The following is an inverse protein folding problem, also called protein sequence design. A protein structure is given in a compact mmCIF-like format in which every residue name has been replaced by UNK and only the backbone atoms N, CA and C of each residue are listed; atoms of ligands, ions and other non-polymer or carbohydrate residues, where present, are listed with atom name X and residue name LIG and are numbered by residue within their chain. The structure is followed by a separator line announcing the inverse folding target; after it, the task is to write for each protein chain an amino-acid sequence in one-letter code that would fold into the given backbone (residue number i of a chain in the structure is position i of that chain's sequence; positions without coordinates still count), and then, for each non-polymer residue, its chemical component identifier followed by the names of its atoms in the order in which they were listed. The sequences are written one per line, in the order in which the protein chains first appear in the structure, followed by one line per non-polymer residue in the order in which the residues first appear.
data_IF_558844024579
#
_entry.id   IF_558844024579
#
_cell.length_a   1.000
_cell.length_b   1.000
_cell.length_c   1.000
_cell.angle_alpha   90.00
_cell.angle_beta   90.00
_cell.angle_gamma   90.00
#
_symmetry.space_group_name_H-M   'P 1'
#
loop_
_entity.id
_entity.type
_entity.pdbx_description
1 polymer ?
#
# COMPACT_ATOMS: atom_id res chain seq x y z
N UNK A 1 16.15 18.41 -3.71
CA UNK A 1 14.90 19.22 -3.07
C UNK A 1 13.72 18.60 -2.54
N UNK A 2 12.86 17.54 -2.00
CA UNK A 2 11.32 17.54 -2.00
C UNK A 2 10.24 18.56 -2.29
N UNK A 3 9.29 18.07 -2.64
CA UNK A 3 7.78 18.62 -3.19
C UNK A 3 7.95 19.35 -1.28
N UNK A 4 7.56 18.56 -0.39
CA UNK A 4 7.37 19.03 0.65
C UNK A 4 8.31 19.94 1.46
N UNK A 5 9.32 19.16 1.03
CA UNK A 5 10.67 20.49 1.36
C UNK A 5 10.59 21.99 0.90
N UNK A 6 9.75 22.20 -0.21
CA UNK A 6 9.43 23.70 -1.13
C UNK A 6 8.37 23.78 -0.50
N UNK A 7 7.59 23.00 -0.29
CA UNK A 7 6.04 23.78 0.61
C UNK A 7 6.25 23.86 1.87
N UNK A 8 7.41 23.32 2.96
CA UNK A 8 7.63 23.93 4.18
C UNK A 8 8.31 25.19 4.26
N UNK A 9 9.43 25.64 3.13
CA UNK A 9 9.95 26.38 2.95
C UNK A 9 9.25 28.06 2.90
N UNK A 10 8.28 27.36 1.91
CA UNK A 10 7.16 28.33 1.68
C UNK A 10 6.34 28.76 2.72
N UNK A 11 5.52 27.35 3.43
CA UNK A 11 5.23 27.80 4.68
C UNK A 11 5.53 28.77 6.17
N UNK A 12 6.90 28.62 6.38
CA UNK A 12 8.02 29.43 6.89
C UNK A 12 8.02 30.84 6.17
N UNK A 13 7.75 31.23 5.10
CA UNK A 13 8.36 32.28 4.45
C UNK A 13 6.48 33.09 4.98
N UNK A 14 5.90 32.35 4.31
CA UNK A 14 4.15 32.95 4.63
C UNK A 14 3.90 33.06 5.94
N UNK A 15 4.40 32.41 6.90
CA UNK A 15 4.36 32.57 8.58
C UNK A 15 4.88 33.96 8.91
N UNK A 16 5.97 34.07 8.30
CA UNK A 16 6.84 35.10 8.98
C UNK A 16 6.29 36.65 8.05
N UNK A 17 5.67 36.61 6.96
CA UNK A 17 5.21 37.74 6.18
C UNK A 17 3.62 38.32 6.97
N UNK A 18 2.90 36.84 7.15
CA UNK A 18 1.69 36.97 8.01
C UNK A 18 1.82 37.39 9.44
N UNK A 19 3.39 37.41 10.27
CA UNK A 19 3.45 37.78 11.14
C UNK A 19 3.57 39.66 10.91
N UNK A 20 4.42 39.98 10.01
CA UNK A 20 4.55 40.94 9.60
C UNK A 20 2.94 41.94 9.56
N UNK A 21 2.33 41.39 8.71
CA UNK A 21 1.07 41.68 8.66
C UNK A 21 -0.02 41.37 9.36
N UNK A 22 0.19 41.00 10.89
CA UNK A 22 -0.56 41.10 11.94
C UNK A 22 -1.63 40.34 11.87
N UNK A 23 -1.28 38.80 10.62
CA UNK A 23 -2.51 38.52 10.75
C UNK A 23 -2.07 37.30 11.54
N UNK A 24 -3.31 36.82 11.98
CA UNK A 24 -3.48 35.51 13.17
C UNK A 24 -3.80 34.23 12.48
N UNK A 25 -2.81 33.19 12.66
CA UNK A 25 -3.49 32.27 11.99
C UNK A 25 -2.33 31.51 11.72
N UNK A 26 -2.53 29.37 11.42
CA UNK A 26 -0.69 28.80 11.51
C UNK A 26 -1.35 27.98 10.11
N UNK A 27 0.40 28.40 9.41
CA UNK A 27 0.08 27.67 8.02
C UNK A 27 1.23 26.30 8.45
N UNK A 28 0.43 25.09 7.77
CA UNK A 28 0.81 23.99 7.51
C UNK A 28 1.16 23.78 6.42
N UNK A 29 2.40 22.98 5.92
CA UNK A 29 2.67 22.11 5.16
C UNK A 29 3.00 20.66 4.69
N UNK A 30 2.28 20.11 3.78
CA UNK A 30 2.78 18.56 3.62
C UNK A 30 2.75 18.57 2.05
N UNK A 31 2.84 17.67 1.76
CA UNK A 31 2.82 16.80 0.39
C UNK A 31 2.11 17.23 -1.25
N UNK A 32 1.05 17.19 -0.51
CA UNK A 32 0.24 17.73 -1.88
C UNK A 32 -0.47 19.87 -1.70
N UNK A 33 0.19 20.20 -0.77
CA UNK A 33 0.29 21.91 -0.63
C UNK A 33 0.57 22.39 0.26
N UNK A 34 0.21 23.43 0.32
CA UNK A 34 0.15 24.66 1.95
C UNK A 34 -1.05 25.16 2.48
N UNK A 35 -1.42 25.04 3.60
CA UNK A 35 -2.47 25.18 3.94
C UNK A 35 -2.40 26.71 5.26
N UNK A 36 -3.26 27.64 5.18
CA UNK A 36 -3.69 28.29 6.29
C UNK A 36 -4.83 28.42 7.18
N UNK A 37 -4.17 28.26 8.29
CA UNK A 37 -5.88 27.95 9.88
C UNK A 37 -6.11 28.97 9.85
N UNK A 38 -7.24 29.51 9.90
CA UNK A 38 -7.48 31.18 10.68
C UNK A 38 -8.58 30.48 12.03
N UNK A 39 -8.70 30.83 12.64
CA UNK A 39 -9.17 30.61 14.18
C UNK A 39 -10.30 31.89 13.78
N UNK A 40 -11.35 31.38 14.05
CA UNK A 40 -13.00 32.12 13.90
C UNK A 40 -13.37 33.41 14.58
N UNK A 41 -12.34 33.54 15.38
CA UNK A 41 -12.68 34.39 15.92
C UNK A 41 -11.74 36.14 15.30
N UNK A 42 -10.99 35.57 14.70
CA UNK A 42 -10.06 36.13 13.94
C UNK A 42 -10.70 36.33 12.39
N UNK A 43 -11.46 35.03 11.80
CA UNK A 43 -12.08 35.49 10.72
C UNK A 43 -13.45 35.99 10.50
N UNK A 44 -13.93 36.41 12.13
CA UNK A 44 -15.24 37.58 12.19
C UNK A 44 -14.46 38.76 12.44
N UNK A 45 -13.27 39.47 12.58
CA UNK A 45 -13.02 40.69 13.25
C UNK A 45 -13.16 41.78 11.69
N UNK A 46 -13.51 42.79 11.85
CA UNK A 46 -14.07 43.65 10.76
C UNK A 46 -12.47 44.38 10.19
N UNK A 47 -11.21 44.39 11.05
CA UNK A 47 -10.29 44.95 10.74
C UNK A 47 -9.12 44.04 10.05
N UNK A 48 -9.70 42.84 9.44
CA UNK A 48 -8.43 42.21 8.85
C UNK A 48 -9.49 41.67 7.61
N UNK A 49 -9.08 42.03 6.27
CA UNK A 49 -9.38 42.17 5.05
C UNK A 49 -9.01 40.71 4.53
N UNK A 50 -9.35 39.26 5.21
CA UNK A 50 -8.83 38.13 5.00
C UNK A 50 -9.44 37.75 3.59
N UNK A 51 -10.47 38.44 2.65
CA UNK A 51 -11.17 38.28 1.63
C UNK A 51 -10.09 39.18 0.72
N UNK A 52 -8.79 39.96 1.06
CA UNK A 52 -8.22 40.39 0.13
C UNK A 52 -6.81 39.83 -0.43
N UNK A 53 -6.25 39.09 0.26
CA UNK A 53 -5.89 38.12 0.84
C UNK A 53 -5.64 37.04 -0.30
N UNK A 54 -7.14 35.95 0.99
CA UNK A 54 -7.56 34.85 0.19
C UNK A 54 -8.63 34.53 -0.14
N UNK A 55 -9.21 35.80 -0.42
CA UNK A 55 -10.91 35.61 -1.48
C UNK A 55 -11.46 34.11 -1.42
N UNK A 56 -11.92 34.12 -2.50
CA UNK A 56 -12.57 33.07 -3.08
C UNK A 56 -11.59 31.10 -2.45
N UNK A 57 -10.38 31.43 -1.85
CA UNK A 57 -9.67 30.02 -1.46
C UNK A 57 -9.81 30.11 0.19
N UNK A 58 -10.90 30.69 0.51
CA UNK A 58 -11.41 30.33 2.23
C UNK A 58 -12.80 29.33 1.71
N UNK A 59 -12.01 28.50 2.66
CA UNK A 59 -13.46 27.62 2.51
C UNK A 59 -13.69 26.93 4.26
N UNK A 60 -14.98 27.18 5.24
CA UNK A 60 -15.47 26.69 6.24
C UNK A 60 -15.44 25.58 6.52
N UNK A 61 -14.91 24.66 7.12
CA UNK A 61 -15.16 23.52 7.29
C UNK A 61 -16.59 23.12 8.32
N UNK A 62 -17.52 22.58 7.88
CA UNK A 62 -18.37 22.32 8.70
C UNK A 62 -17.94 21.12 9.99
N UNK A 63 -18.40 21.43 11.17
CA UNK A 63 -18.17 20.15 12.06
C UNK A 63 -19.81 19.71 12.41
N UNK A 64 -20.00 18.34 12.45
CA UNK A 64 -20.75 17.54 12.92
C UNK A 64 -21.83 18.55 13.97
N UNK A 65 -20.58 18.74 15.36
CA UNK A 65 -21.26 19.14 16.29
C UNK A 65 -21.04 20.60 16.30
N UNK A 66 -22.39 21.50 16.61
CA UNK A 66 -22.61 22.72 16.41
C UNK A 66 -22.04 23.36 17.73
N UNK A 67 -21.88 22.62 18.51
CA UNK A 67 -21.06 23.10 19.44
C UNK A 67 -19.74 23.33 19.25
N UNK A 68 -19.16 23.14 18.05
CA UNK A 68 -17.30 23.17 17.88
C UNK A 68 -17.44 24.20 17.11
N UNK A 69 -16.40 25.26 17.01
CA UNK A 69 -16.13 26.63 16.33
C UNK A 69 -15.74 26.27 15.24
N UNK A 70 -16.46 26.40 13.69
CA UNK A 70 -15.94 26.24 12.38
C UNK A 70 -14.75 26.32 12.17
N UNK A 71 -13.76 25.73 11.13
CA UNK A 71 -12.50 26.06 11.23
C UNK A 71 -12.48 26.94 9.82
N UNK A 72 -11.88 27.83 9.39
CA UNK A 72 -12.08 28.42 8.58
C UNK A 72 -10.39 27.90 7.89
N UNK A 73 -9.97 27.52 6.68
CA UNK A 73 -8.98 27.29 6.01
C UNK A 73 -9.03 27.74 4.65
N UNK A 74 -7.13 27.98 4.11
CA UNK A 74 -6.78 28.83 2.57
C UNK A 74 -6.17 27.53 1.70
N UNK A 75 -6.51 26.74 1.13
CA UNK A 75 -5.98 25.50 1.00
C UNK A 75 -4.83 26.17 -0.48
N UNK A 76 -3.81 25.40 -0.58
CA UNK A 76 -3.30 25.91 -1.71
C UNK A 76 -2.52 24.71 -2.49
N UNK A 77 -3.02 23.66 -2.78
CA UNK A 77 -2.84 22.58 -3.66
C UNK A 77 -2.31 22.62 -4.82
N UNK A 78 -2.08 23.53 -5.69
CA UNK A 78 -1.60 24.21 -6.81
C UNK A 78 -0.64 25.00 -7.13
N UNK A 79 0.63 24.12 -7.36
CA UNK A 79 1.69 25.13 -7.03
C UNK A 79 1.59 26.83 -8.09
N UNK A 80 1.32 27.45 -9.26
CA UNK A 80 0.38 28.39 -9.43
C UNK A 80 -0.07 29.45 -8.39
N UNK A 81 -1.19 28.54 -7.44
CA UNK A 81 -1.99 29.46 -6.50
C UNK A 81 -0.86 30.02 -5.72
N UNK A 82 -0.29 29.12 -5.50
CA UNK A 82 0.80 29.34 -4.13
C UNK A 82 1.86 30.81 -4.82
N UNK A 83 2.20 30.58 -5.95
CA UNK A 83 3.02 31.61 -6.50
C UNK A 83 2.31 33.11 -6.43
N UNK A 84 1.15 32.82 -6.91
CA UNK A 84 0.36 33.94 -6.36
C UNK A 84 -0.19 34.57 -5.76
N UNK A 85 -0.35 33.48 -4.80
CA UNK A 85 0.02 34.49 -3.31
C UNK A 85 1.29 35.26 -3.19
N UNK A 86 2.37 34.56 -3.42
CA UNK A 86 3.90 35.01 -2.74
C UNK A 86 3.82 36.28 -3.79
N UNK A 87 3.26 36.71 -5.30
CA UNK A 87 3.40 37.80 -5.75
C UNK A 87 2.27 38.65 -4.99
N UNK A 88 1.38 38.67 -4.41
CA UNK A 88 0.79 39.31 -3.70
C UNK A 88 0.84 39.80 -2.39
N UNK A 89 1.88 39.20 -1.84
CA UNK A 89 2.62 39.48 -0.62
C UNK A 89 4.24 40.29 -0.90
N UNK A 90 4.54 40.45 -2.31
CA UNK A 90 5.79 41.20 -2.29
C UNK A 90 6.72 40.57 -2.31
N UNK A 91 6.64 39.26 -2.38
CA UNK A 91 7.91 38.29 -2.26
C UNK A 91 8.18 37.45 -4.01
N UNK A 92 8.33 38.62 -4.34
CA UNK A 92 8.92 38.61 -6.48
C UNK A 92 10.02 37.25 -6.42
N UNK A 93 11.23 37.49 -5.66
CA UNK A 93 12.52 36.91 -5.88
C UNK A 93 11.74 35.72 -5.36
N UNK A 94 11.75 35.23 -4.46
CA UNK A 94 10.86 33.85 -3.57
C UNK A 94 9.62 33.44 -4.74
N UNK A 95 9.23 33.83 -5.24
CA UNK A 95 7.85 33.25 -5.93
C UNK A 95 9.31 33.17 -7.48
N UNK A 96 9.84 33.96 -7.86
CA UNK A 96 10.45 33.33 -8.68
C UNK A 96 11.79 32.27 -8.41
N UNK A 97 12.22 32.04 -7.36
CA UNK A 97 12.83 30.84 -6.85
C UNK A 97 11.92 29.62 -7.25
N UNK A 98 10.79 29.54 -6.37
CA UNK A 98 9.77 28.77 -6.43
C UNK A 98 9.52 28.40 -7.48
N UNK A 99 9.14 29.21 -8.88
CA UNK A 99 8.78 28.67 -9.81
C UNK A 99 10.17 27.91 -10.59
N UNK A 100 10.97 28.39 -10.31
CA UNK A 100 12.41 27.91 -11.56
C UNK A 100 12.57 26.89 -10.33
N UNK A 101 12.55 26.54 -8.88
CA UNK A 101 12.24 25.14 -8.31
C UNK A 101 11.47 24.45 -9.11
N UNK A 102 10.60 24.69 -8.89
CA UNK A 102 8.69 23.45 -9.72
C UNK A 102 9.25 23.69 -11.01
N UNK A 103 9.80 24.23 -12.12
CA UNK A 103 10.01 24.10 -13.69
C UNK A 103 11.73 23.12 -13.19
N UNK A 104 12.46 23.19 -12.54
CA UNK A 104 13.07 22.35 -12.37
C UNK A 104 12.93 20.86 -12.12
N UNK A 105 12.01 21.06 -11.19
CA UNK A 105 11.63 19.57 -10.80
C UNK A 105 10.86 18.93 -11.91
N UNK A 106 9.66 19.61 -12.67
CA UNK A 106 9.67 19.45 -14.18
C UNK A 106 10.22 19.07 -15.14
N UNK A 107 11.80 19.30 -15.26
CA UNK A 107 12.52 19.35 -16.17
C UNK A 107 13.67 17.92 -16.04
N UNK A 108 13.77 17.70 -14.21
CA UNK A 108 14.28 16.59 -13.83
C UNK A 108 13.52 15.53 -14.03
N UNK A 109 11.98 15.63 -14.26
CA UNK A 109 11.26 14.38 -13.88
C UNK A 109 10.86 14.20 -15.87
N UNK A 110 11.65 15.68 -16.56
CA UNK A 110 11.69 15.73 -17.82
C UNK A 110 12.47 15.82 -18.68
N UNK A 111 13.83 14.50 -17.70
CA UNK A 111 14.57 13.51 -18.89
C UNK A 111 13.99 13.05 -19.99
N UNK A 112 13.46 13.59 -20.76
CA UNK A 112 13.08 13.24 -22.56
C UNK A 112 13.81 13.36 -23.00
N UNK A 113 14.92 14.44 -23.05
CA UNK A 113 15.96 14.58 -24.02
C UNK A 113 17.23 14.09 -24.40
N UNK A 114 17.64 12.70 -23.56
CA UNK A 114 18.46 11.92 -23.86
C UNK A 114 17.90 10.33 -24.55
N UNK A 115 16.44 10.32 -24.96
CA UNK A 115 15.48 8.66 -25.32
C UNK A 115 15.06 9.27 -26.82
N UNK A 116 15.68 10.06 -27.34
CA UNK A 116 15.28 10.09 -28.94
C UNK A 116 16.08 8.81 -29.79
N UNK A 117 17.19 8.11 -29.12
CA UNK A 117 17.80 7.05 -29.30
C UNK A 117 17.31 5.72 -28.91
N UNK A 118 16.69 5.76 -27.41
CA UNK A 118 16.28 4.60 -27.24
C UNK A 118 14.50 4.38 -27.14
N UNK A 119 13.81 5.20 -27.52
CA UNK A 119 12.43 5.35 -28.21
C UNK A 119 11.94 4.40 -29.43
N UNK A 120 13.44 3.77 -30.53
CA UNK A 120 12.95 3.06 -31.36
C UNK A 120 12.88 1.90 -30.93
N UNK A 121 13.32 1.47 -29.74
CA UNK A 121 13.99 -0.49 -29.11
C UNK A 121 13.01 -0.55 -28.69
N UNK A 122 11.88 0.27 -27.26
CA UNK A 122 10.76 0.19 -26.47
C UNK A 122 9.18 0.12 -26.97
N UNK A 123 9.45 0.94 -28.37
CA UNK A 123 8.14 1.59 -28.69
C UNK A 123 7.02 0.02 -29.39
N UNK A 124 8.17 -1.10 -28.98
CA UNK A 124 6.93 -2.47 -30.16
C UNK A 124 7.12 -3.49 -28.94
N UNK A 125 6.92 -3.39 -27.62
CA UNK A 125 6.90 -4.26 -27.38
C UNK A 125 5.70 -4.75 -26.67
N UNK A 126 5.22 -5.74 -27.31
CA UNK A 126 3.66 -6.59 -26.98
C UNK A 126 3.47 -6.37 -25.57
N UNK A 127 4.46 -7.08 -25.17
CA UNK A 127 4.80 -6.80 -23.39
C UNK A 127 4.31 -6.28 -22.39
N UNK A 128 4.75 -4.36 -22.93
CA UNK A 128 4.38 -3.85 -21.97
C UNK A 128 2.99 -3.50 -21.61
N UNK A 129 2.09 -3.58 -23.03
CA UNK A 129 0.71 -3.36 -23.02
C UNK A 129 -0.07 -3.89 -22.53
N UNK A 130 0.22 -5.98 -22.47
CA UNK A 130 -0.50 -6.78 -21.28
C UNK A 130 0.29 -6.73 -20.16
N UNK A 131 1.49 -6.16 -19.53
CA UNK A 131 1.68 -5.62 -18.20
C UNK A 131 0.57 -4.57 -17.76
N UNK A 132 0.05 -3.82 -18.80
CA UNK A 132 -1.01 -2.98 -18.04
C UNK A 132 -2.31 -3.56 -18.12
N UNK A 133 -2.72 -4.56 -19.02
CA UNK A 133 -3.78 -5.19 -19.03
C UNK A 133 -3.86 -6.20 -17.58
N UNK A 134 -2.83 -6.53 -17.09
CA UNK A 134 -2.53 -7.45 -15.77
C UNK A 134 -2.80 -6.61 -14.72
N UNK A 135 -2.36 -5.42 -14.92
CA UNK A 135 -2.65 -4.64 -13.68
C UNK A 135 -3.82 -3.97 -13.45
N UNK A 136 -4.08 -3.57 -14.82
CA UNK A 136 -6.05 -3.14 -14.51
C UNK A 136 -7.00 -4.69 -14.19
N UNK A 137 -6.74 -5.81 -14.24
CA UNK A 137 -7.21 -7.21 -13.66
C UNK A 137 -6.65 -7.55 -12.34
N UNK A 138 -5.87 -7.10 -12.20
CA UNK A 138 -5.52 -7.27 -10.59
C UNK A 138 -5.77 -6.55 -9.60
N UNK A 139 -6.39 -4.72 -10.08
CA UNK A 139 -7.07 -3.78 -9.70
C UNK A 139 -8.25 -4.07 -9.20
N UNK A 140 -8.93 -4.47 -10.74
CA UNK A 140 -10.08 -4.86 -11.11
C UNK A 140 -10.72 -5.62 -9.67
N UNK A 141 -10.27 -6.48 -9.50
CA UNK A 141 -10.52 -7.59 -7.76
C UNK A 141 -11.13 -7.05 -6.65
N UNK A 142 -10.65 -5.75 -6.94
CA UNK A 142 -10.74 -4.68 -5.19
C UNK A 142 -12.11 -3.89 -5.38
N UNK A 143 -13.01 -4.50 -4.94
CA UNK A 143 -14.35 -3.49 -5.46
C UNK A 143 -14.27 -1.87 -4.95
N UNK A 144 -13.61 -1.85 -3.58
CA UNK A 144 -13.16 -0.69 -3.00
C UNK A 144 -12.59 0.45 -3.59
N UNK A 145 -11.56 0.30 -4.74
CA UNK A 145 -10.72 0.73 -5.34
C UNK A 145 -11.48 1.55 -6.55
N UNK A 146 -12.90 1.46 -6.55
CA UNK A 146 -13.67 2.35 -7.87
C UNK A 146 -14.00 3.44 -7.11
N UNK A 147 -13.81 3.59 -6.16
CA UNK A 147 -14.30 5.43 -5.66
C UNK A 147 -13.07 6.46 -5.08
N UNK A 148 -13.52 7.83 -5.32
CA UNK A 148 -11.89 8.32 -5.85
C UNK A 148 -10.58 8.34 -5.40
N UNK A 149 -9.67 8.03 -5.63
CA UNK A 149 -8.14 7.93 -4.99
C UNK A 149 -7.07 7.74 -6.19
N UNK A 150 -5.84 7.26 -5.51
CA UNK A 150 -4.29 7.28 -6.19
C UNK A 150 -5.04 5.56 -7.22
N UNK A 151 -5.84 4.56 -6.44
CA UNK A 151 -5.61 3.27 -7.43
C UNK A 151 -6.60 3.40 -8.31
N UNK A 152 -7.40 4.58 -8.30
CA UNK A 152 -8.90 4.70 -9.40
C UNK A 152 -8.34 5.05 -10.53
N UNK A 153 -7.10 6.05 -10.27
CA UNK A 153 -6.09 6.70 -11.26
C UNK A 153 -5.32 5.86 -11.87
N UNK A 154 -4.58 5.12 -11.06
CA UNK A 154 -4.22 3.29 -12.15
C UNK A 154 -4.78 3.27 -12.82
N UNK A 155 -5.95 2.10 -12.06
CA UNK A 155 -6.75 1.71 -12.79
C UNK A 155 -7.52 1.77 -13.94
N UNK A 156 -7.74 2.91 -14.15
CA UNK A 156 -8.01 3.86 -15.40
C UNK A 156 -6.85 4.38 -16.31
N UNK A 157 -5.64 5.03 -15.72
CA UNK A 157 -4.96 4.42 -17.10
C UNK A 157 -4.56 3.25 -17.13
N UNK A 158 -4.32 2.26 -16.49
CA UNK A 158 -4.00 0.75 -16.83
C UNK A 158 -5.08 0.65 -17.91
N UNK A 159 -6.84 0.28 -18.06
CA UNK A 159 -7.69 0.08 -18.81
C UNK A 159 -7.85 1.17 -19.97
N UNK A 160 -7.30 1.96 -20.19
CA UNK A 160 -7.20 3.43 -21.01
C UNK A 160 -6.20 3.12 -22.19
N UNK A 161 -5.12 1.49 -21.96
CA UNK A 161 -4.14 1.79 -22.99
C UNK A 161 -4.89 0.74 -24.30
N UNK A 162 -4.81 2.23 -25.31
CA UNK A 162 -5.10 1.95 -26.74
C UNK A 162 -4.12 1.59 -27.51
N UNK A 163 -4.38 0.99 -28.80
CA UNK A 163 -3.09 0.85 -29.69
C UNK A 163 -2.72 2.15 -29.72
N UNK A 164 -2.69 3.54 -29.75
CA UNK A 164 -2.64 4.92 -29.95
C UNK A 164 -1.74 5.29 -28.98
N UNK A 165 -2.20 5.16 -27.72
CA UNK A 165 -1.16 5.14 -26.26
C UNK A 165 -0.05 4.56 -26.33
N UNK A 166 1.14 5.15 -25.62
CA UNK A 166 2.19 4.45 -25.15
C UNK A 166 2.34 3.82 -23.99
N UNK A 167 2.13 2.65 -24.03
CA UNK A 167 1.83 1.90 -22.88
C UNK A 167 3.75 2.04 -22.31
N UNK A 168 4.51 2.37 -22.23
CA UNK A 168 5.80 2.61 -21.59
C UNK A 168 5.22 3.72 -20.81
N UNK A 169 4.51 5.15 -21.27
CA UNK A 169 4.41 6.66 -20.93
C UNK A 169 3.28 5.99 -19.60
N UNK A 170 2.29 5.32 -19.99
CA UNK A 170 1.36 4.78 -18.64
C UNK A 170 2.16 4.24 -18.14
N UNK A 171 2.69 3.22 -18.10
CA UNK A 171 3.62 2.44 -16.86
C UNK A 171 4.12 3.49 -16.24
N UNK A 172 4.75 4.51 -16.77
CA UNK A 172 5.62 5.72 -16.02
C UNK A 172 5.33 5.85 -15.28
N UNK A 173 3.63 6.60 -15.40
CA UNK A 173 2.75 7.55 -14.74
C UNK A 173 2.22 6.48 -13.69
N UNK A 174 2.07 5.97 -13.65
CA UNK A 174 1.56 4.39 -12.83
C UNK A 174 2.61 3.84 -11.75
N UNK A 175 4.03 4.31 -12.14
CA UNK A 175 5.21 3.84 -11.24
C UNK A 175 5.13 5.23 -10.02
N UNK A 176 5.14 6.30 -10.74
CA UNK A 176 4.86 7.28 -10.04
C UNK A 176 3.81 7.98 -9.20
N UNK A 177 3.05 7.31 -9.99
CA UNK A 177 1.44 7.23 -8.87
C UNK A 177 1.79 6.69 -7.24
N UNK A 178 2.64 5.62 -7.74
CA UNK A 178 2.56 4.40 -6.81
C UNK A 178 3.87 4.72 -5.93
N UNK A 179 4.53 5.61 -6.01
CA UNK A 179 5.88 5.92 -5.15
C UNK A 179 5.54 7.35 -4.41
N UNK A 180 4.62 8.02 -5.12
CA UNK A 180 3.89 9.05 -4.44
C UNK A 180 3.18 8.75 -3.66
N UNK A 181 2.19 8.03 -3.78
CA UNK A 181 1.56 7.10 -2.30
C UNK A 181 2.59 6.27 -1.37
N UNK A 182 3.79 5.54 -2.20
CA UNK A 182 4.39 4.76 -1.08
C UNK A 182 4.92 5.52 -0.02
N UNK A 183 5.34 7.17 -0.59
CA UNK A 183 6.03 7.85 0.48
C UNK A 183 4.57 8.86 1.62
N UNK A 184 3.61 8.64 1.04
CA UNK A 184 3.02 9.46 1.73
C UNK A 184 2.57 8.50 3.09
N UNK A 185 2.43 6.60 3.17
CA UNK A 185 2.15 5.85 3.91
C UNK A 185 3.19 5.92 4.87
N UNK A 186 4.59 5.80 4.59
CA UNK A 186 5.78 5.60 5.00
C UNK A 186 5.80 6.61 6.14
N UNK A 187 5.52 8.34 6.21
CA UNK A 187 4.91 9.08 7.07
C UNK A 187 4.10 8.71 7.85
N UNK A 188 2.64 8.43 7.56
CA UNK A 188 1.56 7.83 8.21
C UNK A 188 1.41 6.30 8.70
N UNK A 189 2.28 5.54 9.02
CA UNK A 189 2.54 4.38 9.11
C UNK A 189 1.73 4.16 10.84
N UNK A 190 2.67 4.74 11.45
CA UNK A 190 1.96 5.00 12.74
C UNK A 190 0.39 5.75 12.73
N UNK A 191 0.03 6.70 12.35
CA UNK A 191 -1.60 6.41 12.23
C UNK A 191 -2.77 5.76 11.32
N UNK A 192 -1.99 4.59 10.50
CA UNK A 192 -2.27 3.39 9.79
C UNK A 192 -3.17 2.61 10.46
N UNK A 193 -1.79 2.14 11.88
CA UNK A 193 -2.41 1.27 12.19
C UNK A 193 -3.76 0.64 12.94
N UNK A 194 -4.88 2.07 13.18
CA UNK A 194 -5.97 1.78 13.37
C UNK A 194 -6.89 1.38 12.39
N UNK A 195 -6.03 2.15 11.21
CA UNK A 195 -7.66 2.18 10.09
C UNK A 195 -7.42 1.65 8.60
N UNK A 196 -6.76 0.57 8.89
CA UNK A 196 -5.51 -0.38 7.79
C UNK A 196 -6.07 -0.36 6.36
N UNK A 197 -5.33 0.23 5.46
CA UNK A 197 -5.37 0.13 4.02
C UNK A 197 -5.18 -1.73 3.89
N UNK A 198 -6.19 -2.39 2.81
CA UNK A 198 -5.34 -3.55 2.84
C UNK A 198 -4.09 -4.34 2.57
N UNK A 199 -3.68 -4.79 3.24
CA UNK A 199 -2.18 -5.02 3.18
C UNK A 199 -1.85 -5.32 1.85
N UNK A 200 -2.67 -5.81 1.13
CA UNK A 200 -2.64 -6.48 -0.54
C UNK A 200 -2.49 -4.79 -1.38
N UNK A 201 -2.78 -4.28 -1.18
CA UNK A 201 -2.80 -2.98 -1.69
C UNK A 201 -1.51 -2.39 -1.44
N UNK A 202 -1.19 -2.17 -0.34
CA UNK A 202 0.28 -1.52 0.07
C UNK A 202 1.26 -2.49 -0.70
N UNK A 203 1.53 -4.11 -0.31
CA UNK A 203 2.33 -4.49 -1.41
C UNK A 203 2.06 -4.52 -2.75
N UNK A 204 1.16 -4.04 -3.48
CA UNK A 204 1.19 -3.79 -4.79
C UNK A 204 1.48 -2.28 -5.00
N UNK A 205 1.27 -1.06 -4.22
CA UNK A 205 1.77 -0.04 -4.32
C UNK A 205 3.41 -0.26 -3.89
N UNK A 206 3.76 -0.92 -3.23
CA UNK A 206 5.40 -1.07 -3.08
C UNK A 206 6.30 -1.85 -4.41
N UNK A 207 5.34 -3.22 -4.79
CA UNK A 207 5.51 -3.73 -5.95
C UNK A 207 6.10 -2.80 -7.35
N UNK A 208 5.07 -1.90 -7.16
CA UNK A 208 4.46 -1.09 -8.70
C UNK A 208 5.59 0.14 -8.64
N UNK A 209 5.99 0.88 -7.19
CA UNK A 209 6.77 1.80 -7.16
C UNK A 209 8.48 1.31 -7.07
N UNK A 210 8.19 -0.18 -6.96
CA UNK A 210 9.69 -0.39 -7.09
C UNK A 210 10.42 -0.79 -8.61
N UNK A 211 9.15 -0.82 -9.32
CA UNK A 211 9.58 -1.11 -11.17
C UNK A 211 10.50 -0.70 -11.53
N UNK A 212 11.29 -1.48 -12.27
CA UNK A 212 12.20 -0.75 -13.18
C UNK A 212 11.95 -0.72 -14.67
N UNK A 213 11.21 -0.43 -15.50
CA UNK A 213 11.34 -0.68 -17.04
C UNK A 213 12.22 -1.05 -17.33
N UNK A 214 13.55 -0.59 -17.60
CA UNK A 214 14.98 -0.71 -18.31
C UNK A 214 15.55 -1.80 -17.65
N UNK A 215 15.12 -2.92 -16.04
CA UNK A 215 15.22 -3.65 -16.05
C UNK A 215 14.66 -5.29 -16.41
N UNK A 216 14.72 -6.24 -16.74
CA UNK A 216 14.04 -6.83 -17.23
C UNK A 216 13.59 -8.21 -16.15
N UNK A 217 14.78 -8.43 -15.50
CA UNK A 217 14.31 -8.60 -13.75
C UNK A 217 13.55 -7.92 -12.77
N UNK A 218 13.80 -6.54 -12.71
CA UNK A 218 12.69 -6.06 -12.33
C UNK A 218 10.92 -6.24 -13.04
N UNK A 219 11.22 -5.86 -14.29
CA UNK A 219 9.69 -6.19 -15.01
C UNK A 219 9.38 -7.74 -14.91
N UNK A 220 10.10 -8.75 -15.14
CA UNK A 220 9.87 -10.04 -14.82
C UNK A 220 9.17 -10.58 -13.79
N UNK A 221 9.67 -9.88 -12.38
CA UNK A 221 9.52 -10.25 -10.94
C UNK A 221 7.99 -9.59 -10.87
N UNK A 222 8.10 -8.09 -10.64
CA UNK A 222 6.62 -7.22 -10.91
C UNK A 222 5.33 -8.08 -11.45
N UNK A 223 6.14 -9.01 -13.21
CA UNK A 223 4.85 -8.94 -13.58
C UNK A 223 4.49 -10.69 -12.77
N UNK A 224 5.16 -11.60 -12.43
CA UNK A 224 5.04 -12.37 -11.75
C UNK A 224 3.87 -12.21 -10.38
N UNK A 225 4.03 -10.67 -10.02
CA UNK A 225 3.31 -10.74 -8.59
C UNK A 225 2.19 -9.84 -9.10
N UNK A 226 1.70 -9.88 -10.10
CA UNK A 226 0.14 -9.38 -10.59
C UNK A 226 -0.14 -10.07 -11.45
N UNK A 227 0.19 -11.49 -12.21
CA UNK A 227 -0.05 -12.31 -12.82
C UNK A 227 -0.07 -13.48 -11.97
N UNK A 228 0.34 -13.49 -10.54
CA UNK A 228 0.15 -14.89 -9.69
C UNK A 228 -0.99 -15.06 -9.39
N UNK A 229 -1.64 -16.21 -9.51
CA UNK A 229 -2.80 -16.84 -9.18
C UNK A 229 -3.05 -16.56 -7.55
N UNK A 230 -3.50 -15.61 -6.85
CA UNK A 230 -4.41 -15.76 -5.88
C UNK A 230 -4.87 -16.76 -5.30
N UNK A 231 -4.73 -17.53 -4.09
CA UNK A 231 -5.78 -18.36 -3.49
C UNK A 231 -6.81 -17.95 -3.95
N UNK A 232 -8.48 -18.72 -4.03
CA UNK A 232 -10.09 -18.46 -3.51
C UNK A 232 -10.17 -18.79 -2.66
N UNK A 233 -11.36 -18.13 -2.22
CA UNK A 233 -11.39 -18.25 -0.80
C UNK A 233 -12.18 -19.43 -0.27
N UNK A 234 -11.96 -20.86 -1.57
CA UNK A 234 -12.41 -21.98 -1.16
C UNK A 234 -10.90 -22.75 -1.21
N UNK A 235 -9.56 -22.14 -1.97
CA UNK A 235 -8.50 -22.70 -1.35
C UNK A 235 -8.21 -22.67 -0.11
N UNK A 236 -8.33 -21.38 0.59
CA UNK A 236 -8.12 -20.85 2.60
C UNK A 236 -9.20 -21.81 2.83
N UNK A 237 -10.49 -21.76 2.71
CA UNK A 237 -11.46 -22.89 3.68
C UNK A 237 -11.00 -23.88 3.90
N UNK A 238 -10.29 -24.55 2.42
CA UNK A 238 -10.07 -26.61 1.76
C UNK A 238 -9.11 -26.30 3.21
N UNK A 239 -7.90 -25.01 3.15
CA UNK A 239 -6.42 -25.13 3.43
C UNK A 239 -7.01 -25.30 5.19
N UNK A 240 -7.38 -24.41 6.18
CA UNK A 240 -7.99 -24.45 7.07
C UNK A 240 -8.57 -25.89 7.48
N UNK A 241 -9.42 -26.36 7.24
CA UNK A 241 -10.27 -27.48 7.25
C UNK A 241 -9.54 -28.39 7.12
N UNK A 242 -8.17 -28.73 6.72
CA UNK A 242 -7.55 -29.88 6.58
C UNK A 242 -6.73 -29.42 7.78
N UNK A 243 -6.03 -28.31 7.72
CA UNK A 243 -5.23 -27.83 9.31
C UNK A 243 -5.72 -28.56 10.29
N UNK A 244 -6.87 -27.95 10.68
CA UNK A 244 -8.41 -28.40 11.78
C UNK A 244 -8.19 -29.89 11.76
N UNK A 245 -8.26 -30.89 10.99
CA UNK A 245 -8.75 -32.57 10.52
C UNK A 245 -7.48 -33.13 11.26
N UNK A 246 -5.90 -32.15 10.14
CA UNK A 246 -4.78 -33.04 10.74
C UNK A 246 -4.59 -32.09 12.31
N UNK A 247 -4.77 -31.61 12.86
CA UNK A 247 -4.25 -31.07 14.49
C UNK A 247 -5.30 -31.86 15.39
N UNK A 248 -6.55 -32.21 15.07
CA UNK A 248 -7.06 -32.79 15.84
C UNK A 248 -7.01 -34.79 16.05
N UNK A 249 -5.66 -34.96 15.11
CA UNK A 249 -5.11 -36.22 15.38
C UNK A 249 -3.73 -36.05 17.20
N UNK A 250 -3.52 -34.85 17.23
CA UNK A 250 -2.45 -34.19 18.17
C UNK A 250 -3.57 -33.62 19.11
N UNK A 251 -4.68 -33.18 19.57
CA UNK A 251 -5.41 -32.49 20.53
C UNK A 251 -5.07 -32.83 21.69
N UNK A 252 -4.54 -33.97 21.88
CA UNK A 252 -3.91 -34.03 23.06
C UNK A 252 -2.60 -33.64 23.95
N UNK A 253 -1.67 -32.97 22.65
CA UNK A 253 -0.18 -33.28 22.72
C UNK A 253 0.18 -31.85 23.15
N UNK A 254 -0.20 -30.79 23.04
CA UNK A 254 0.11 -29.16 22.97
C UNK A 254 -0.84 -28.58 22.87
N UNK A 255 -1.04 -27.42 24.43
CA UNK A 255 -1.76 -26.17 24.02
C UNK A 255 -1.88 -25.27 22.60
N UNK A 256 -0.87 -25.80 21.97
CA UNK A 256 -0.64 -24.93 20.77
C UNK A 256 -1.04 -25.59 20.00
N UNK A 257 -1.56 -26.57 19.53
CA UNK A 257 -2.74 -27.23 18.63
C UNK A 257 -4.07 -26.96 19.09
N UNK A 258 -4.12 -27.06 20.62
CA UNK A 258 -5.27 -25.78 20.73
C UNK A 258 -5.47 -24.80 20.40
N UNK A 259 -4.67 -23.84 20.04
CA UNK A 259 -4.56 -22.73 20.08
C UNK A 259 -4.30 -22.60 18.46
N UNK A 260 -4.02 -23.36 17.82
CA UNK A 260 -4.36 -22.71 15.92
C UNK A 260 -5.85 -23.74 15.75
N UNK A 261 -6.36 -24.48 16.49
CA UNK A 261 -7.77 -24.76 16.43
C UNK A 261 -8.44 -24.09 16.45
N UNK A 262 -8.27 -23.00 17.52
CA UNK A 262 -8.86 -22.06 18.05
C UNK A 262 -9.08 -20.68 17.14
N UNK A 263 -7.92 -20.44 16.46
CA UNK A 263 -7.68 -19.47 15.36
C UNK A 263 -8.40 -19.63 14.00
N UNK A 264 -8.67 -21.11 13.64
CA UNK A 264 -9.09 -21.90 12.29
C UNK A 264 -9.97 -21.67 12.40
N UNK A 265 -10.95 -21.32 13.60
CA UNK A 265 -12.78 -21.18 13.91
C UNK A 265 -13.21 -19.49 14.17
N UNK A 266 -12.56 -18.80 14.49
CA UNK A 266 -12.54 -17.62 15.06
C UNK A 266 -12.90 -16.16 14.10
N UNK A 267 -11.41 -16.37 13.02
CA UNK A 267 -11.05 -15.48 11.85
C UNK A 267 -11.74 -15.77 10.74
N UNK A 268 -11.46 -15.28 9.73
CA UNK A 268 -12.06 -15.03 8.39
C UNK A 268 -10.43 -16.43 7.86
N UNK A 269 -10.76 -17.35 6.76
CA UNK A 269 -10.08 -18.44 6.84
C UNK A 269 -8.78 -18.16 5.72
N UNK A 270 -8.59 -16.81 4.86
CA UNK A 270 -7.13 -15.94 4.67
C UNK A 270 -6.64 -15.36 5.91
N UNK A 271 -7.12 -14.94 6.78
CA UNK A 271 -6.46 -14.62 8.30
C UNK A 271 -6.25 -15.53 8.94
N UNK A 272 -6.88 -16.47 9.35
CA UNK A 272 -6.79 -17.54 10.11
C UNK A 272 -5.52 -18.43 9.45
N UNK A 273 -5.14 -18.48 8.37
CA UNK A 273 -3.80 -19.10 7.77
C UNK A 273 -2.71 -18.18 7.63
N UNK A 274 -3.22 -17.55 8.01
CA UNK A 274 -2.11 -16.01 8.00
C UNK A 274 -1.27 -16.35 9.47
N UNK A 275 -2.41 -16.28 10.71
CA UNK A 275 -2.27 -16.47 11.88
C UNK A 275 -1.13 -17.88 12.55
N UNK A 276 -1.96 -19.09 11.61
CA UNK A 276 -1.47 -20.24 11.94
C UNK A 276 -0.08 -20.09 11.13
N UNK A 277 0.49 -19.50 9.95
CA UNK A 277 1.56 -19.59 9.66
C UNK A 277 2.58 -19.44 10.19
N UNK A 278 2.52 -18.28 10.88
CA UNK A 278 3.04 -17.04 11.86
C UNK A 278 3.37 -18.34 12.93
N UNK A 279 2.48 -18.31 13.84
CA UNK A 279 2.87 -19.36 15.17
C UNK A 279 3.15 -20.49 14.52
N UNK A 280 3.36 -21.39 13.31
CA UNK A 280 4.01 -21.98 12.52
C UNK A 280 5.62 -22.11 12.69
N UNK A 281 5.92 -20.75 11.95
CA UNK A 281 7.28 -19.83 11.62
C UNK A 281 7.92 -19.45 12.96
N UNK A 282 6.90 -19.54 14.22
CA UNK A 282 7.80 -19.26 15.60
C UNK A 282 8.47 -20.43 15.77
N UNK A 283 7.68 -21.37 16.37
CA UNK A 283 7.95 -23.11 16.05
C UNK A 283 9.26 -23.35 15.45
N UNK A 284 9.19 -23.20 14.87
CA UNK A 284 9.95 -23.57 13.09
C UNK A 284 11.63 -22.63 13.75
N UNK A 285 11.41 -21.26 14.12
CA UNK A 285 12.43 -20.90 14.97
C UNK A 285 12.89 -20.90 16.12
N UNK A 286 11.96 -21.52 17.04
CA UNK A 286 12.37 -22.69 18.11
C UNK A 286 12.82 -23.86 18.03
N UNK A 287 12.61 -24.82 16.65
CA UNK A 287 12.79 -26.09 16.56
C UNK A 287 14.41 -26.26 16.01
N UNK A 288 15.41 -25.82 15.35
CA UNK A 288 16.64 -26.34 14.94
C UNK A 288 17.34 -26.68 16.58
N UNK A 289 17.16 -26.64 16.97
CA UNK A 289 18.02 -26.99 18.45
C UNK A 289 17.22 -27.83 18.98
N UNK A 290 15.56 -27.76 18.95
CA UNK A 290 14.80 -28.58 20.02
C UNK A 290 14.06 -29.99 18.80
N UNK A 291 14.08 -30.07 18.32
CA UNK A 291 13.65 -31.58 17.32
C UNK A 291 14.02 -32.71 18.27
N UNK A 292 15.47 -32.84 18.60
CA UNK A 292 15.36 -33.97 19.99
C UNK A 292 14.89 -34.19 21.11
N UNK A 293 15.12 -32.40 21.86
CA UNK A 293 14.00 -32.48 22.99
C UNK A 293 12.75 -32.39 22.87
N UNK A 294 11.64 -32.19 21.50
CA UNK A 294 10.42 -32.40 21.28
C UNK A 294 9.99 -33.89 21.34
N UNK A 295 10.91 -34.79 20.51
CA UNK A 295 10.90 -35.65 20.48
C UNK A 295 11.12 -36.96 22.00
N UNK A 296 11.83 -36.25 22.92
CA UNK A 296 12.09 -36.46 23.99
C UNK A 296 10.63 -36.28 24.95
N UNK A 297 9.98 -35.13 24.30
CA UNK A 297 8.97 -34.59 24.98
C UNK A 297 7.51 -35.70 24.16
N UNK A 298 7.70 -36.04 23.79
CA UNK A 298 6.80 -37.09 23.07
C UNK A 298 5.97 -36.51 21.90
N UNK A 299 6.70 -35.40 21.56
CA UNK A 299 5.78 -35.08 19.97
C UNK A 299 6.49 -35.69 18.85
N UNK A 300 5.58 -36.16 17.82
CA UNK A 300 5.72 -36.81 16.67
C UNK A 300 6.49 -36.16 15.60
N UNK A 301 7.72 -36.65 15.22
CA UNK A 301 8.31 -36.19 13.95
C UNK A 301 7.18 -35.74 12.59
N UNK A 302 5.65 -36.11 12.46
CA UNK A 302 4.71 -35.45 11.84
C UNK A 302 4.62 -34.04 11.82
N UNK A 303 4.37 -34.13 13.11
CA UNK A 303 4.18 -32.83 13.71
C UNK A 303 4.93 -31.47 13.39
N UNK A 304 6.51 -32.21 13.72
CA UNK A 304 7.08 -31.32 13.43
C UNK A 304 7.21 -31.10 12.00
N UNK A 305 7.65 -31.77 11.06
CA UNK A 305 7.46 -31.71 9.69
C UNK A 305 5.98 -30.71 9.32
N UNK A 306 5.08 -30.96 9.47
CA UNK A 306 3.83 -30.25 9.49
C UNK A 306 4.28 -28.62 10.16
N UNK A 307 4.27 -28.18 11.01
CA UNK A 307 4.76 -27.01 11.37
C UNK A 307 5.56 -25.94 10.36
N UNK A 308 6.98 -27.67 9.90
CA UNK A 308 7.69 -27.12 9.03
C UNK A 308 7.44 -26.01 7.85
N UNK A 309 6.22 -27.35 6.85
CA UNK A 309 5.96 -27.15 5.78
C UNK A 309 4.69 -26.17 5.98
N UNK A 310 3.79 -25.90 6.81
CA UNK A 310 3.35 -25.02 7.16
C UNK A 310 4.02 -23.28 7.13
N UNK A 311 5.03 -23.17 7.78
CA UNK A 311 5.82 -22.12 8.08
C UNK A 311 6.43 -21.64 6.73
N UNK A 312 6.77 -22.43 5.51
CA UNK A 312 7.03 -22.69 4.51
C UNK A 312 5.56 -21.97 3.73
N UNK A 313 4.77 -21.79 4.14
CA UNK A 313 3.62 -21.75 2.56
C UNK A 313 3.67 -19.94 2.78
N UNK A 314 3.35 -20.03 1.25
CA UNK A 314 3.41 -18.56 0.84
C UNK A 314 1.87 -18.06 0.79
N UNK A 315 1.51 -17.65 1.57
CA UNK A 315 -0.04 -17.41 1.69
C UNK A 315 -0.85 -16.65 0.64
N UNK A 316 -0.15 -15.71 -0.21
CA UNK A 316 -0.43 -15.22 -1.73
C UNK A 316 -0.44 -16.28 -2.32
N UNK A 317 0.58 -17.26 -2.60
CA UNK A 317 0.26 -18.15 -3.80
C UNK A 317 -0.46 -19.22 -3.39
N UNK A 318 -1.70 -19.22 -4.70
CA UNK A 318 -2.12 -19.80 -5.36
C UNK A 318 -1.49 -21.48 -5.02
N UNK A 319 -0.10 -21.96 -5.92
CA UNK A 319 0.12 -22.97 -5.96
C UNK A 319 0.52 -23.11 -4.93
N UNK A 320 1.71 -22.15 -3.85
CA UNK A 320 1.88 -22.70 -2.71
C UNK A 320 1.09 -23.47 -1.37
N UNK A 321 -0.73 -22.62 -1.70
CA UNK A 321 -1.89 -23.21 -1.22
C UNK A 321 -2.10 -24.53 -1.20
N UNK A 322 -2.32 -24.95 -2.50
CA UNK A 322 -2.30 -25.97 -3.32
C UNK A 322 -1.58 -27.28 -3.38
N UNK A 323 0.00 -26.63 -3.22
CA UNK A 323 0.71 -27.63 -2.74
C UNK A 323 0.82 -28.41 -1.17
N UNK A 324 0.17 -27.50 -0.43
CA UNK A 324 0.58 -27.34 1.15
C UNK A 324 -1.15 -28.36 1.37
N UNK A 325 -2.12 -28.18 0.39
CA UNK A 325 -3.49 -28.50 0.70
C UNK A 325 -3.19 -30.20 0.02
N UNK A 326 -2.31 -30.56 -0.75
CA UNK A 326 -2.01 -31.61 -1.57
C UNK A 326 -1.28 -32.39 -0.66
N UNK A 327 -0.05 -31.93 0.18
CA UNK A 327 0.52 -32.33 1.00
C UNK A 327 -0.19 -32.92 2.63
N UNK A 328 -1.40 -31.96 2.70
CA UNK A 328 -2.14 -32.62 3.72
C UNK A 328 -3.02 -33.88 3.50
N UNK A 329 -3.38 -33.83 2.47
CA UNK A 329 -4.21 -34.87 1.50
C UNK A 329 -3.51 -36.29 1.69
N UNK A 330 -1.57 -36.53 1.65
CA UNK A 330 -1.20 -37.42 1.70
C UNK A 330 -1.17 -38.48 3.30
N UNK A 331 -1.51 -37.18 4.46
CA UNK A 331 -1.53 -37.51 5.31
C UNK A 331 -3.26 -38.18 6.02
N UNK A 332 -4.26 -38.82 4.91
CA UNK A 332 -5.40 -38.91 4.94
C UNK A 332 -6.28 -40.19 5.94
N UNK A 333 -6.54 -40.04 7.29
CA UNK A 333 -6.59 -40.73 8.31
C UNK A 333 -7.10 -42.54 7.63
N UNK A 334 -8.08 -42.49 6.39
CA UNK A 334 -9.02 -43.07 6.41
C UNK A 334 -8.09 -44.73 4.96
N UNK A 335 -6.73 -44.44 5.00
CA UNK A 335 -5.71 -45.17 4.76
C UNK A 335 -4.84 -46.01 5.74
N UNK A 336 -4.82 -45.71 7.22
CA UNK A 336 -4.21 -46.46 7.94
C UNK A 336 -5.07 -47.31 8.69
N UNK A 337 -6.59 -47.41 8.68
CA UNK A 337 -7.16 -48.34 8.71
C UNK A 337 -7.53 -49.58 7.77
N UNK A 338 -6.99 -49.49 6.95
CA UNK A 338 -7.17 -50.85 5.61
C UNK A 338 -5.85 -51.25 5.80
N UNK A 339 -4.89 -51.14 6.33
CA UNK A 339 -3.81 -52.04 6.54
C UNK A 339 -3.97 -52.77 8.00
N UNK A 340 -4.47 -52.24 8.61
CA UNK A 340 -4.56 -52.73 10.14
C UNK A 340 -5.32 -53.72 9.92
N UNK A 341 -6.03 -54.41 9.20
CA UNK A 341 -7.37 -55.68 9.10
C UNK A 341 -6.32 -56.56 8.29
N UNK A 342 -5.13 -56.54 7.82
CA UNK A 342 -4.62 -57.89 6.38
C UNK A 342 -3.65 -58.46 6.98
N UNK A 343 -3.69 -58.26 8.61
CA UNK A 343 -2.84 -59.12 9.80
C UNK A 343 -3.01 -59.61 10.81
N UNK A 344 -4.10 -60.31 10.99
CA UNK A 344 -4.70 -61.04 11.71
C UNK A 344 -4.99 -62.51 11.49
#
# INVERSE_FOLDING_TARGET
MSREKIHQEIAKILSKKMKELRFKGEWTANTDGVSFKIDEEDYYKDDVDLNLLFGNKIAKTVTDNPAEPGTYSADYTKPSDVIELLKKLDEAEEAKKFQNAIEALKKTSGHTHKYKDIMTDLRNEPNLKEMCKEIANFLGKFPFIKKEGTLSRILTAASSVTNKDSPVLTLKEMIQLADWEKGSWDFTREYHKFAGRDPRVEEFYQALANLKLDDPDSVTKFRSYVTKEKPSQDDYTQTCDKIGKFLGKFSNISDEVSKMSTIAGALSPEQALIEMIQLADWKKGSCSFTKEIHKQLGRPDELENFYEKLASVKVDDAKSVREFIAYLDGFNPENDNMTSLASS
#
